data_IF_499983104722
#
_entry.id   IF_499983104722
#
_cell.length_a   1.000
_cell.length_b   1.000
_cell.length_c   1.000
_cell.angle_alpha   90.00
_cell.angle_beta   90.00
_cell.angle_gamma   90.00
#
_symmetry.space_group_name_H-M   'P 1'
#
loop_
_entity.id
_entity.type
_entity.pdbx_description
1 polymer ?
#
# COMPACT_ATOMS: atom_id res chain seq x y z
N UNK A 1 -29.37 10.37 -0.24
CA UNK A 1 -28.99 10.36 0.91
C UNK A 1 -27.80 8.66 1.11
N UNK A 2 -26.55 9.23 1.93
CA UNK A 2 -25.66 8.00 1.57
C UNK A 2 -25.68 7.60 3.55
N UNK A 3 -26.32 6.27 3.23
CA UNK A 3 -26.29 5.51 4.37
C UNK A 3 -24.87 5.92 5.32
N UNK A 4 -23.48 5.21 4.54
CA UNK A 4 -22.37 5.18 5.27
C UNK A 4 -21.69 6.76 5.10
N UNK A 5 -20.88 7.13 6.22
CA UNK A 5 -20.25 8.78 5.91
C UNK A 5 -19.07 8.84 5.05
N UNK A 6 -18.08 7.98 5.28
CA UNK A 6 -16.62 7.86 4.39
C UNK A 6 -16.05 6.43 4.72
N UNK A 7 -15.04 6.16 4.16
CA UNK A 7 -14.28 4.75 4.52
C UNK A 7 -13.28 5.68 5.44
N UNK A 8 -13.31 4.61 5.86
CA UNK A 8 -12.24 5.56 7.46
C UNK A 8 -10.76 4.45 6.70
N UNK A 9 -10.86 3.44 6.83
CA UNK A 9 -9.41 2.50 6.37
C UNK A 9 -9.65 1.24 6.03
N UNK A 10 -8.54 0.69 5.63
CA UNK A 10 -8.86 -0.67 4.87
C UNK A 10 -7.52 -1.50 5.62
N UNK A 11 -7.79 -2.90 6.90
CA UNK A 11 -6.84 -3.37 6.97
C UNK A 11 -5.98 -4.39 6.21
N UNK A 12 -4.76 -4.66 6.51
CA UNK A 12 -3.97 -5.78 5.86
C UNK A 12 -3.52 -6.00 7.30
N UNK A 13 -3.36 -7.50 7.05
CA UNK A 13 -2.84 -8.77 8.04
C UNK A 13 -1.22 -9.37 7.40
N UNK A 14 -0.34 -9.03 7.90
CA UNK A 14 0.97 -9.67 7.60
C UNK A 14 1.50 -9.91 8.74
N UNK A 15 2.63 -10.70 8.58
CA UNK A 15 3.96 -11.74 8.88
C UNK A 15 4.51 -11.08 10.23
N UNK A 16 4.93 -9.89 9.76
CA UNK A 16 5.98 -9.11 10.08
C UNK A 16 5.62 -7.56 10.27
N UNK A 17 5.10 -6.95 11.23
CA UNK A 17 4.54 -5.92 11.21
C UNK A 17 5.88 -4.46 11.24
N UNK A 18 6.89 -4.37 11.52
CA UNK A 18 7.74 -3.53 11.84
C UNK A 18 8.49 -3.79 10.16
N UNK A 19 8.79 -4.76 9.41
CA UNK A 19 9.09 -4.44 7.96
C UNK A 19 8.16 -4.34 7.23
N UNK A 20 6.77 -4.34 7.72
CA UNK A 20 5.78 -3.75 7.00
C UNK A 20 5.47 -2.43 6.95
N UNK A 21 5.51 -1.91 7.82
CA UNK A 21 5.41 -0.45 8.15
C UNK A 21 6.80 0.43 7.21
N UNK A 22 8.22 -0.46 7.72
CA UNK A 22 9.16 0.66 6.69
C UNK A 22 9.17 -0.13 5.59
N UNK A 23 8.52 -0.88 5.21
CA UNK A 23 8.13 -0.82 3.45
C UNK A 23 7.50 0.49 3.09
N UNK A 24 6.50 0.38 3.60
CA UNK A 24 4.87 1.45 3.65
C UNK A 24 5.69 2.99 3.53
N UNK A 25 6.75 2.56 4.26
CA UNK A 25 7.21 4.28 4.64
C UNK A 25 8.45 4.41 3.77
N UNK A 26 9.26 3.78 4.00
CA UNK A 26 10.65 4.07 2.89
C UNK A 26 10.26 3.97 1.46
N UNK A 27 9.39 2.92 0.67
CA UNK A 27 8.93 3.22 -0.60
C UNK A 27 7.86 4.03 -0.97
N UNK A 28 6.94 3.89 -0.16
CA UNK A 28 5.72 5.27 -0.38
C UNK A 28 5.64 6.53 0.52
N UNK A 29 6.44 6.37 1.25
CA UNK A 29 6.71 7.54 2.09
C UNK A 29 5.45 7.84 2.83
N UNK A 30 4.46 6.54 3.46
CA UNK A 30 3.24 6.57 4.48
C UNK A 30 3.68 7.08 5.46
N UNK A 31 3.08 7.70 6.55
CA UNK A 31 3.43 8.34 7.75
C UNK A 31 3.04 7.59 8.93
N UNK A 32 3.57 6.90 9.78
CA UNK A 32 2.15 6.23 10.98
C UNK A 32 1.69 7.26 11.89
N UNK A 33 0.88 7.01 11.80
CA UNK A 33 -0.27 7.83 12.81
C UNK A 33 -0.46 7.84 14.38
N UNK A 34 -0.71 5.87 14.40
CA UNK A 34 -0.88 5.53 15.45
C UNK A 34 0.03 4.25 15.83
N UNK A 35 0.07 3.40 16.92
CA UNK A 35 0.16 1.98 17.03
C UNK A 35 -0.18 1.98 18.47
N UNK A 36 -0.68 0.45 18.57
CA UNK A 36 -0.82 -0.20 19.97
C UNK A 36 -1.27 -1.72 19.66
N UNK A 37 -1.44 -2.29 20.94
CA UNK A 37 -1.73 -3.98 20.92
C UNK A 37 -2.94 -4.09 21.21
N UNK A 38 -3.80 -5.04 20.88
CA UNK A 38 -5.60 -5.15 20.67
C UNK A 38 -5.21 -6.07 22.17
N UNK A 39 -6.23 -6.34 22.90
CA UNK A 39 -6.47 -7.01 24.11
C UNK A 39 -6.33 -9.15 23.67
N UNK A 40 -6.51 -9.04 22.14
CA UNK A 40 -6.35 -10.13 20.90
C UNK A 40 -4.96 -10.70 21.14
N UNK A 41 -4.00 -9.83 20.72
CA UNK A 41 -2.67 -10.25 20.93
C UNK A 41 -1.92 -9.42 19.75
N UNK A 42 -3.49 -9.09 18.73
CA UNK A 42 -2.60 -8.15 17.53
C UNK A 42 -1.97 -6.95 17.98
N UNK A 43 -1.20 -6.90 16.92
CA UNK A 43 -0.59 -5.32 17.15
C UNK A 43 -0.65 -4.94 15.91
N UNK A 44 -0.98 -3.63 15.65
CA UNK A 44 -1.73 -2.72 14.97
C UNK A 44 -1.27 -1.29 14.86
N UNK A 45 -0.96 -0.81 13.51
CA UNK A 45 -0.52 0.63 12.92
C UNK A 45 -0.90 1.17 12.27
N UNK A 46 -1.64 2.41 12.17
CA UNK A 46 -2.26 2.94 11.11
C UNK A 46 -1.05 4.05 10.57
N UNK A 47 -1.10 3.76 9.08
CA UNK A 47 -0.66 4.65 8.11
C UNK A 47 -1.20 5.40 7.41
N UNK A 48 -0.41 6.53 7.15
CA UNK A 48 -1.86 7.91 5.55
C UNK A 48 -0.49 7.99 5.00
N UNK A 49 -1.13 8.13 3.84
CA UNK A 49 -0.45 9.13 3.31
C UNK A 49 -0.48 10.44 3.42
N UNK A 50 0.03 11.84 3.61
CA UNK A 50 -0.09 12.89 3.80
C UNK A 50 -0.66 13.84 2.63
N UNK A 51 -1.65 14.47 3.31
CA UNK A 51 -2.97 14.95 2.13
C UNK A 51 -4.03 14.32 1.93
N UNK A 52 -4.09 12.51 2.29
CA UNK A 52 -5.22 11.70 2.36
C UNK A 52 -5.63 11.10 3.57
N UNK A 53 -7.37 11.39 3.40
CA UNK A 53 -7.54 11.17 4.89
C UNK A 53 -7.97 9.68 5.39
N UNK A 54 -7.98 8.71 4.00
CA UNK A 54 -8.07 7.33 4.31
C UNK A 54 -6.51 6.71 5.16
N UNK A 55 -6.50 5.59 5.95
CA UNK A 55 -5.92 5.19 6.39
C UNK A 55 -5.59 3.80 6.02
N UNK A 56 -4.54 3.25 6.08
CA UNK A 56 -4.42 1.93 6.29
C UNK A 56 -3.62 1.18 7.13
N UNK A 57 -4.44 0.32 7.89
CA UNK A 57 -4.07 -0.50 9.26
C UNK A 57 -3.48 -1.70 8.94
N UNK A 58 -2.41 -1.63 9.30
CA UNK A 58 -1.32 -2.79 9.25
C UNK A 58 -1.67 -3.58 10.70
N UNK A 59 -1.89 -4.66 10.89
CA UNK A 59 -1.78 -5.23 11.49
C UNK A 59 -0.71 -6.95 11.75
N UNK A 60 -0.69 -6.98 12.99
CA UNK A 60 0.25 -8.67 12.93
C UNK A 60 -0.82 -9.55 14.21
N UNK A 61 -1.03 -10.93 13.81
CA UNK A 61 -1.39 -11.36 14.60
C UNK A 61 -1.02 -13.08 14.53
N UNK A 62 0.33 -13.02 14.95
CA UNK A 62 0.48 -14.15 14.98
C UNK A 62 -0.71 -15.85 14.74
N UNK A 63 -1.29 -15.51 15.95
CA UNK A 63 -1.90 -16.81 16.64
C UNK A 63 -3.06 -17.26 15.16
N UNK A 64 -3.39 -15.88 14.21
CA UNK A 64 -4.03 -16.14 12.85
C UNK A 64 -3.17 -17.05 12.09
N UNK A 65 -1.89 -17.48 11.92
CA UNK A 65 -1.24 -18.00 10.92
C UNK A 65 -0.42 -17.40 10.38
N UNK A 66 0.38 -17.62 9.24
CA UNK A 66 1.53 -17.26 8.18
C UNK A 66 0.34 -16.46 7.22
N UNK A 67 0.64 -15.39 6.83
CA UNK A 67 -0.05 -14.46 6.06
C UNK A 67 0.59 -15.20 4.27
N UNK A 68 -0.05 -15.85 3.18
CA UNK A 68 0.22 -15.76 2.00
C UNK A 68 -0.67 -15.50 1.30
N UNK A 69 -0.35 -14.02 0.30
CA UNK A 69 -1.66 -13.15 -0.46
C UNK A 69 -1.43 -13.93 -1.80
N UNK A 70 -2.58 -14.61 -2.17
CA UNK A 70 -2.54 -14.83 -3.67
C UNK A 70 -2.77 -14.03 -4.98
N UNK A 71 -1.66 -14.35 -5.55
CA UNK A 71 -1.63 -13.44 -6.87
C UNK A 71 -2.64 -12.99 -7.44
N UNK A 72 -2.91 -11.33 -7.44
CA UNK A 72 -4.22 -10.70 -8.29
C UNK A 72 -5.16 -10.61 -7.42
N UNK A 73 -5.22 -11.25 -6.06
CA UNK A 73 -6.38 -11.26 -4.72
C UNK A 73 -6.66 -10.24 -4.69
N UNK A 74 -5.91 -8.90 -4.28
CA UNK A 74 -6.06 -7.35 -3.75
C UNK A 74 -4.78 -6.39 -3.74
N UNK A 75 -5.13 -5.35 -4.27
CA UNK A 75 -4.10 -4.11 -4.08
C UNK A 75 -4.47 -3.04 -3.72
N UNK A 76 -3.48 -2.12 -3.10
CA UNK A 76 -3.51 -0.91 -3.09
C UNK A 76 -3.28 0.04 -4.35
N UNK A 77 -3.99 1.04 -4.77
CA UNK A 77 -3.16 1.77 -5.47
C UNK A 77 -3.09 3.34 -4.74
N UNK A 78 -1.82 3.55 -5.27
CA UNK A 78 -1.54 5.01 -4.60
C UNK A 78 -1.00 6.03 -6.08
N UNK A 79 -1.34 7.44 -6.36
CA UNK A 79 -0.85 8.10 -7.37
C UNK A 79 0.59 8.43 -7.14
N UNK A 80 0.85 8.41 -8.36
CA UNK A 80 2.70 9.39 -8.32
C UNK A 80 2.69 10.20 -9.31
N UNK A 81 3.44 11.24 -9.39
CA UNK A 81 3.70 12.12 -10.33
C UNK A 81 4.24 11.82 -11.51
N UNK A 82 5.10 11.09 -11.32
CA UNK A 82 6.00 10.79 -12.62
C UNK A 82 6.44 8.95 -12.03
N UNK A 83 5.91 8.13 -13.31
CA UNK A 83 6.23 6.68 -13.36
C UNK A 83 7.96 6.54 -13.27
N UNK A 84 8.35 7.54 -13.98
CA UNK A 84 9.92 7.55 -14.43
C UNK A 84 10.79 7.84 -12.80
N UNK A 85 9.85 8.95 -12.40
CA UNK A 85 11.00 9.51 -11.15
C UNK A 85 10.68 8.49 -10.26
N UNK A 86 9.52 7.80 -10.15
CA UNK A 86 9.58 6.80 -8.98
C UNK A 86 10.51 5.62 -9.53
N UNK A 87 10.79 4.95 -10.03
CA UNK A 87 11.13 4.24 -11.00
C UNK A 87 13.03 4.36 -10.29
N UNK A 88 12.96 5.69 -10.61
CA UNK A 88 14.35 6.28 -9.85
C UNK A 88 14.43 6.36 -8.88
N UNK A 89 13.49 6.18 -7.58
CA UNK A 89 13.26 6.25 -6.13
C UNK A 89 13.64 4.62 -5.91
N UNK A 90 12.73 3.78 -6.33
CA UNK A 90 12.57 2.54 -6.13
C UNK A 90 13.56 1.44 -6.34
N UNK A 91 15.01 2.37 -7.38
CA UNK A 91 16.51 1.75 -8.00
C UNK A 91 17.02 1.58 -7.08
N UNK A 92 16.46 3.08 -5.96
CA UNK A 92 18.03 3.39 -4.74
C UNK A 92 17.77 2.28 -3.86
N UNK A 93 16.41 1.98 -3.59
CA UNK A 93 16.12 1.05 -2.84
C UNK A 93 16.66 -0.37 -2.84
N UNK A 94 16.87 -0.46 -4.49
CA UNK A 94 16.81 -2.26 -5.02
C UNK A 94 15.91 -2.29 -5.59
N UNK A 95 14.60 -1.80 -6.02
CA UNK A 95 13.54 -2.86 -6.46
C UNK A 95 13.25 -2.09 -7.56
N UNK A 96 12.17 -2.62 -7.93
CA UNK A 96 12.16 -2.82 -9.40
C UNK A 96 10.52 -2.83 -9.98
N UNK A 97 10.31 -2.31 -10.78
CA UNK A 97 8.90 -2.54 -10.97
C UNK A 97 8.00 -4.25 -11.35
N UNK A 98 7.17 -5.12 -11.07
CA UNK A 98 6.67 -6.46 -11.43
C UNK A 98 6.59 -6.14 -12.40
N UNK A 99 5.78 -5.16 -12.68
CA UNK A 99 4.58 -5.45 -14.02
C UNK A 99 4.36 -3.43 -14.18
N UNK A 100 5.21 -3.86 -15.45
CA UNK A 100 4.46 -2.06 -16.35
C UNK A 100 5.81 -1.34 -16.32
N UNK A 101 5.80 -0.15 -16.72
CA UNK A 101 4.49 1.01 -16.76
C UNK A 101 3.64 0.45 -17.89
N UNK A 102 2.43 0.30 -17.98
CA UNK A 102 1.16 0.34 -19.31
C UNK A 102 0.41 1.28 -19.56
N UNK A 103 0.07 1.52 -20.30
CA UNK A 103 -0.31 2.96 -20.72
C UNK A 103 -1.91 2.18 -21.06
N UNK A 104 -2.99 2.89 -20.45
CA UNK A 104 -4.43 2.48 -20.55
C UNK A 104 -4.75 3.45 -22.19
N UNK A 105 -6.25 3.00 -22.40
CA UNK A 105 -6.59 3.62 -23.65
C UNK A 105 -7.17 4.99 -23.49
N UNK A 106 -7.32 5.51 -22.36
CA UNK A 106 -7.36 6.57 -21.83
C UNK A 106 -6.35 7.48 -21.40
N UNK A 107 -4.93 6.88 -21.77
CA UNK A 107 -3.91 7.50 -21.16
C UNK A 107 -3.29 7.40 -19.96
N UNK A 108 -4.14 6.64 -18.95
CA UNK A 108 -3.72 6.92 -17.57
C UNK A 108 -2.18 6.29 -17.85
N UNK A 109 -1.13 5.87 -17.69
CA UNK A 109 -0.21 5.10 -17.16
C UNK A 109 -0.39 4.31 -15.82
N UNK A 110 0.01 3.26 -15.54
CA UNK A 110 0.71 2.34 -14.38
C UNK A 110 1.44 1.83 -13.94
N UNK A 111 1.90 0.82 -12.93
CA UNK A 111 2.76 0.01 -12.95
C UNK A 111 2.64 -0.78 -11.22
N UNK A 112 3.08 -1.66 -11.58
CA UNK A 112 3.10 -2.54 -9.96
C UNK A 112 4.48 -2.53 -9.27
N UNK A 113 3.99 -2.48 -7.91
CA UNK A 113 5.60 -3.35 -7.20
C UNK A 113 4.58 -4.27 -6.12
N UNK A 114 5.90 -5.44 -5.67
CA UNK A 114 5.30 -6.37 -4.74
C UNK A 114 5.83 -5.55 -3.50
N UNK A 115 4.50 -5.90 -2.38
CA UNK A 115 5.30 -5.54 -0.78
C UNK A 115 5.36 -6.77 -0.06
N UNK A 116 5.21 -7.00 1.13
CA UNK A 116 5.46 -8.03 1.91
C UNK A 116 4.36 -8.87 1.69
N UNK A 117 4.46 -10.08 2.22
CA UNK A 117 4.30 -11.20 2.12
C UNK A 117 2.62 -11.23 0.45
N UNK A 118 3.22 -10.80 -0.19
CA UNK A 118 2.71 -10.70 -1.85
C UNK A 118 1.75 -10.14 -1.93
N UNK A 119 1.18 -8.83 -1.53
CA UNK A 119 0.54 -8.49 -1.27
C UNK A 119 1.21 -7.29 -2.96
N UNK A 120 0.25 -6.89 -3.45
CA UNK A 120 0.34 -5.89 -4.69
C UNK A 120 0.25 -4.47 -4.42
N UNK A 121 0.99 -3.64 -5.19
CA UNK A 121 0.51 -2.18 -5.38
C UNK A 121 0.92 -1.42 -6.41
N UNK A 122 -0.11 -0.61 -6.67
CA UNK A 122 -0.64 -0.32 -8.18
C UNK A 122 -0.23 1.46 -7.85
N UNK A 123 0.72 1.88 -8.69
CA UNK A 123 1.01 3.18 -8.90
C UNK A 123 0.58 3.74 -10.04
N UNK A 124 -0.37 4.74 -10.44
CA UNK A 124 -1.02 5.31 -11.20
C UNK A 124 -0.66 6.50 -10.90
N UNK A 125 0.23 6.92 -12.35
CA UNK A 125 0.18 8.31 -12.85
C UNK A 125 -0.86 8.78 -13.75
N UNK A 126 -1.82 9.53 -13.11
CA UNK A 126 -2.94 10.28 -13.95
C UNK A 126 -2.85 11.38 -14.70
N UNK A 127 -3.57 10.89 -16.28
CA UNK A 127 -3.71 12.37 -16.53
C UNK A 127 -5.37 12.52 -17.27
N UNK A 128 -5.24 14.44 -16.55
CA UNK A 128 -6.59 14.42 -16.59
C UNK A 128 -7.91 13.55 -15.19
N UNK A 129 -8.60 13.47 -15.63
CA UNK A 129 -9.31 12.45 -14.57
C UNK A 129 -9.14 11.12 -14.70
N UNK A 130 -8.88 10.34 -13.87
CA UNK A 130 -9.08 9.20 -13.33
C UNK A 130 -10.46 8.09 -13.61
#
# INVERSE_FOLDING_TARGET
>A
MSIVNKLLHTRYRVNDLDRTVKFYSDVLGLKEIKRHKSPRGSELVFLQVPGSEEQIEITCFPAGGPVQVQPDLTHLAFEVESLEEFAQHLAGLGIKYSDGPTTSSAGTRFAFIDAPEGYEIELIQRRGTY
#
